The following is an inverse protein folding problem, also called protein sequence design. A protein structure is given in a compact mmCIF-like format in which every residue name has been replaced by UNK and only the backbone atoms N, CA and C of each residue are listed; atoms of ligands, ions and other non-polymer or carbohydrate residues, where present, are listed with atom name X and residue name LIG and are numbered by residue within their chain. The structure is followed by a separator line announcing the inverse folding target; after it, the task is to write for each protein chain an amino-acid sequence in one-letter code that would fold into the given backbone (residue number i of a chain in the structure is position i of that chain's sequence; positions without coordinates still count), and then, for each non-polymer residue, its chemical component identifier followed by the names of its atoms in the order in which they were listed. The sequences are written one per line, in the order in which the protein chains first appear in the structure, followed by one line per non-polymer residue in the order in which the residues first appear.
data_IF_499244886093
#
_entry.id   IF_499244886093
#
_cell.length_a   1.000
_cell.length_b   1.000
_cell.length_c   1.000
_cell.angle_alpha   90.00
_cell.angle_beta   90.00
_cell.angle_gamma   90.00
#
_symmetry.space_group_name_H-M   'P 1'
#
loop_
_entity.id
_entity.type
_entity.pdbx_description
1 polymer ?
#
# COMPACT_ATOMS: atom_id res chain seq x y z
N UNK A 1 -14.78 15.74 1.59
CA UNK A 1 -14.17 14.45 2.31
C UNK A 1 -13.93 14.41 0.19
N UNK A 2 -12.16 14.92 0.26
CA UNK A 2 -11.65 14.50 -1.29
C UNK A 2 -10.60 13.06 -1.26
N UNK A 3 -11.80 12.38 -2.20
CA UNK A 3 -10.73 11.13 -2.45
C UNK A 3 -8.92 11.21 -2.68
N UNK A 4 -8.52 10.41 -2.07
CA UNK A 4 -7.00 10.48 -2.89
C UNK A 4 -6.78 8.70 -3.41
N UNK A 5 -6.46 8.80 -4.36
CA UNK A 5 -5.95 7.17 -5.05
C UNK A 5 -4.68 7.33 -4.99
N UNK A 6 -3.93 6.52 -4.24
CA UNK A 6 -2.63 6.44 -3.97
C UNK A 6 -2.00 5.32 -5.11
N UNK A 7 -1.69 5.20 -6.03
CA UNK A 7 -1.32 4.07 -6.29
C UNK A 7 -0.09 3.61 -6.47
N UNK A 8 -0.04 2.35 -6.00
CA UNK A 8 1.57 1.65 -5.49
C UNK A 8 1.99 0.73 -6.69
N UNK A 9 2.90 0.67 -7.56
CA UNK A 9 3.73 -0.13 -8.19
C UNK A 9 4.95 -1.20 -7.44
N UNK A 10 4.41 -2.68 -7.91
CA UNK A 10 4.98 -3.85 -6.85
C UNK A 10 6.02 -4.79 -7.96
N UNK A 11 7.03 -4.33 -7.80
CA UNK A 11 7.26 -5.67 -8.14
C UNK A 11 8.13 -6.74 -7.60
N UNK A 12 8.25 -8.05 -7.99
CA UNK A 12 8.35 -9.48 -7.36
C UNK A 12 10.16 -9.25 -6.93
N UNK A 13 10.57 -9.10 -6.09
CA UNK A 13 12.33 -9.29 -5.58
C UNK A 13 13.13 -9.70 -6.08
N UNK A 14 12.58 -11.70 -7.05
CA UNK A 14 12.78 -12.73 -7.20
C UNK A 14 11.98 -12.60 -9.24
N UNK A 15 12.36 -11.82 -9.96
CA UNK A 15 11.67 -12.50 -11.14
C UNK A 15 12.97 -11.88 -12.17
N UNK A 16 14.12 -12.48 -12.44
CA UNK A 16 14.39 -13.03 -13.89
C UNK A 16 13.59 -14.38 -13.83
N UNK A 17 13.24 -14.70 -14.80
CA UNK A 17 12.66 -15.79 -15.50
C UNK A 17 11.06 -16.44 -14.83
N UNK A 18 9.91 -16.23 -15.78
CA UNK A 18 9.21 -16.98 -17.11
C UNK A 18 7.51 -16.84 -16.20
N UNK A 19 7.24 -17.12 -17.22
CA UNK A 19 5.57 -16.78 -16.47
C UNK A 19 4.30 -18.41 -16.27
N UNK A 20 3.15 -17.47 -16.16
CA UNK A 20 1.92 -18.36 -16.34
C UNK A 20 1.55 -19.00 -14.63
N UNK A 21 1.03 -18.73 -14.15
CA UNK A 21 -0.44 -19.30 -13.53
C UNK A 21 -1.49 -18.26 -13.59
N UNK A 22 -2.52 -18.45 -14.36
CA UNK A 22 -3.91 -17.86 -13.70
C UNK A 22 -4.50 -17.56 -12.89
N UNK A 23 -4.69 -17.24 -12.39
CA UNK A 23 -5.20 -16.75 -10.65
C UNK A 23 -6.61 -16.86 -10.96
N UNK A 24 -7.31 -17.40 -10.13
CA UNK A 24 -8.87 -17.36 -9.97
C UNK A 24 -9.20 -16.08 -9.80
N UNK A 25 -9.88 -15.17 -10.97
CA UNK A 25 -10.55 -13.99 -10.15
C UNK A 25 -11.91 -14.88 -9.74
N UNK A 26 -12.13 -14.21 -8.51
CA UNK A 26 -12.89 -14.45 -7.70
C UNK A 26 -12.90 -13.03 -7.55
N UNK A 27 -14.02 -12.12 -8.04
CA UNK A 27 -14.15 -10.77 -8.00
C UNK A 27 -15.28 -10.69 -6.83
N UNK A 28 -15.19 -10.12 -5.76
CA UNK A 28 -16.07 -10.38 -4.22
C UNK A 28 -16.73 -8.83 -4.83
N UNK A 29 -17.60 -8.79 -5.48
CA UNK A 29 -18.85 -7.93 -5.51
C UNK A 29 -19.54 -7.85 -4.09
N UNK A 30 -18.88 -6.68 -3.35
CA UNK A 30 -19.61 -6.36 -2.56
C UNK A 30 -20.80 -5.25 -1.90
N UNK A 31 -21.27 -5.40 -2.70
CA UNK A 31 -22.62 -4.21 -2.44
C UNK A 31 -23.32 -4.28 -1.11
N UNK A 32 -23.14 -3.72 -0.21
CA UNK A 32 -23.74 -3.25 0.90
C UNK A 32 -22.88 -2.71 2.43
N UNK A 33 -23.20 -1.66 2.95
CA UNK A 33 -22.84 -1.37 3.92
C UNK A 33 -21.38 -0.67 4.38
N UNK A 34 -21.45 0.67 3.93
CA UNK A 34 -20.41 1.83 4.37
C UNK A 34 -20.42 1.57 5.71
N UNK A 35 -19.78 0.84 6.33
CA UNK A 35 -19.39 0.77 7.78
C UNK A 35 -18.05 1.46 7.67
N UNK A 36 -18.04 2.09 9.24
CA UNK A 36 -16.76 2.84 8.89
C UNK A 36 -15.84 1.67 9.24
N UNK A 37 -14.35 1.74 8.97
CA UNK A 37 -13.24 1.03 9.08
C UNK A 37 -12.95 1.23 10.75
N UNK A 38 -13.11 0.99 11.61
CA UNK A 38 -12.78 0.75 13.07
C UNK A 38 -11.60 -0.07 13.08
N UNK A 39 -10.96 -0.10 14.46
CA UNK A 39 -9.50 -0.66 14.68
C UNK A 39 -9.76 -2.58 14.10
N UNK A 40 -10.88 -2.98 14.61
CA UNK A 40 -10.41 -4.12 14.18
C UNK A 40 -10.43 -4.76 12.45
N UNK A 41 -11.44 -3.55 11.85
CA UNK A 41 -11.35 -4.19 10.31
C UNK A 41 -9.71 -3.70 9.56
N UNK A 42 -9.58 -2.57 10.30
CA UNK A 42 -8.40 -1.89 9.97
C UNK A 42 -6.97 -3.10 10.40
N UNK A 43 -7.37 -3.85 11.31
CA UNK A 43 -6.12 -4.77 11.51
C UNK A 43 -6.77 -5.66 10.56
N UNK A 44 -7.28 -6.53 10.21
CA UNK A 44 -8.17 -7.64 9.18
C UNK A 44 -7.50 -7.05 7.86
N UNK A 45 -7.39 -5.81 7.63
CA UNK A 45 -6.59 -5.17 6.30
C UNK A 45 -5.69 -5.31 6.51
N UNK A 46 -4.22 -4.49 7.44
CA UNK A 46 -3.82 -4.51 7.58
C UNK A 46 -2.93 -5.96 7.22
N UNK A 47 -3.37 -7.07 7.95
CA UNK A 47 -2.82 -8.72 8.06
C UNK A 47 -2.93 -9.15 6.45
N UNK A 48 -4.04 -8.87 6.26
CA UNK A 48 -4.35 -9.42 4.75
C UNK A 48 -3.33 -8.47 3.52
N UNK A 49 -3.04 -7.15 3.71
CA UNK A 49 -2.14 -6.56 3.01
C UNK A 49 -0.73 -7.46 3.60
N UNK A 50 0.18 -7.48 4.64
CA UNK A 50 1.07 -7.63 5.18
C UNK A 50 1.22 -9.26 4.45
N UNK A 51 -0.16 -10.43 4.44
CA UNK A 51 0.79 -11.82 4.00
C UNK A 51 0.20 -11.38 2.54
N UNK A 52 -0.18 -10.23 1.57
CA UNK A 52 0.12 -10.58 0.26
C UNK A 52 1.39 -9.89 -0.10
N UNK A 53 1.95 -8.90 0.27
CA UNK A 53 3.34 -7.90 0.55
C UNK A 53 3.95 -7.89 1.34
N UNK A 54 3.93 -7.80 2.16
CA UNK A 54 4.61 -8.23 3.20
C UNK A 54 6.32 -8.75 3.40
N UNK A 55 7.00 -9.05 4.34
CA UNK A 55 7.91 -10.06 4.83
C UNK A 55 9.21 -9.96 3.09
N UNK A 56 9.13 -8.88 2.59
CA UNK A 56 10.21 -8.63 1.44
C UNK A 56 10.39 -9.28 0.38
N UNK A 57 9.36 -9.69 -0.06
CA UNK A 57 9.12 -10.62 -1.36
C UNK A 57 8.75 -9.18 -2.13
N UNK A 58 8.51 -8.21 -1.93
CA UNK A 58 7.86 -7.55 -2.99
C UNK A 58 8.66 -5.89 -2.95
N UNK A 59 8.99 -5.46 -4.07
CA UNK A 59 10.09 -3.79 -4.35
C UNK A 59 8.82 -3.27 -4.65
N UNK A 60 8.91 -1.90 -3.91
CA UNK A 60 7.65 -0.95 -4.31
C UNK A 60 9.09 -0.24 -5.36
N UNK A 61 8.66 -0.02 -6.93
CA UNK A 61 9.21 0.57 -7.93
C UNK A 61 8.47 1.81 -7.79
N UNK A 62 7.73 2.28 -7.82
CA UNK A 62 6.76 3.52 -8.34
C UNK A 62 5.57 3.80 -7.11
N UNK A 63 5.70 5.33 -7.45
CA UNK A 63 4.25 5.26 -5.96
C UNK A 63 3.59 6.88 -6.84
N UNK A 64 2.36 6.67 -7.19
CA UNK A 64 1.63 8.25 -7.61
C UNK A 64 0.48 8.38 -6.95
N UNK A 65 0.35 9.97 -7.17
CA UNK A 65 -0.96 10.30 -6.51
C UNK A 65 -1.63 10.32 -7.88
N UNK A 66 -3.13 10.07 -8.46
CA UNK A 66 -3.68 9.96 -9.57
C UNK A 66 -4.58 10.59 -9.07
N UNK A 67 -5.35 11.10 -8.04
CA UNK A 67 -6.37 11.90 -7.86
C UNK A 67 -6.54 12.24 -6.21
N UNK A 68 -7.24 13.44 -6.05
CA UNK A 68 -7.78 13.88 -4.79
C UNK A 68 -7.10 15.40 -4.01
N UNK A 69 -6.81 15.14 -2.61
CA UNK A 69 -6.13 16.28 -1.86
C UNK A 69 -4.99 16.66 -2.62
N UNK A 70 -4.14 15.18 -2.73
CA UNK A 70 -2.87 15.37 -2.73
C UNK A 70 -2.69 15.54 -4.69
N UNK A 71 -3.06 15.75 -5.28
CA UNK A 71 -2.70 16.00 -6.68
C UNK A 71 -3.23 17.55 -6.75
N UNK A 72 -4.29 18.26 -6.24
CA UNK A 72 -4.37 19.56 -6.31
C UNK A 72 -3.23 20.27 -5.60
N UNK A 73 -3.22 19.63 -4.70
CA UNK A 73 -2.81 20.25 -3.02
C UNK A 73 -1.06 20.41 -2.70
N UNK A 74 -1.25 20.34 -1.62
CA UNK A 74 0.79 19.66 -1.05
C UNK A 74 0.89 18.55 -1.02
N UNK A 75 1.93 17.93 -1.71
CA UNK A 75 2.38 16.81 -1.53
C UNK A 75 2.32 16.56 -0.23
N UNK A 76 2.18 14.67 0.38
CA UNK A 76 2.53 14.56 1.39
C UNK A 76 4.01 14.85 1.90
N UNK A 77 4.29 14.69 3.49
CA UNK A 77 5.02 15.00 4.13
C UNK A 77 6.21 14.04 3.98
N UNK A 78 7.26 14.24 3.26
CA UNK A 78 7.90 13.32 2.84
C UNK A 78 8.30 12.45 1.77
N UNK A 79 7.27 12.92 0.30
CA UNK A 79 6.60 12.27 -0.56
C UNK A 79 8.58 12.87 -1.58
N UNK A 80 8.73 13.92 -1.75
CA UNK A 80 10.23 13.70 -2.71
C UNK A 80 11.31 12.88 -2.03
N UNK A 81 11.11 13.02 -0.57
CA UNK A 81 12.17 12.07 -0.10
C UNK A 81 12.04 10.66 -0.33
N UNK A 82 11.00 9.78 -0.27
CA UNK A 82 10.37 8.87 -1.01
C UNK A 82 10.67 8.32 -2.13
N UNK A 83 10.39 9.50 -2.79
CA UNK A 83 10.20 8.90 -4.53
C UNK A 83 11.98 8.85 -4.90
N UNK A 84 12.96 9.76 -3.95
CA UNK A 84 14.23 9.61 -4.01
C UNK A 84 14.97 8.14 -3.53
N UNK A 85 14.31 7.59 -3.30
CA UNK A 85 14.58 6.49 -2.25
C UNK A 85 14.36 5.32 -2.76
N UNK A 86 13.32 5.28 -4.22
CA UNK A 86 12.86 4.22 -4.50
C UNK A 86 14.08 3.44 -5.70
N UNK A 87 14.26 2.03 -5.58
CA UNK A 87 13.02 0.86 -5.22
C UNK A 87 13.19 0.67 -3.43
N UNK A 88 12.13 0.36 -2.87
CA UNK A 88 12.08 0.09 -1.18
C UNK A 88 11.44 -1.16 -1.27
N UNK A 89 12.43 -2.22 -0.40
CA UNK A 89 11.98 -3.67 0.03
C UNK A 89 10.18 -3.20 0.89
N UNK A 90 8.99 -4.03 1.05
CA UNK A 90 7.95 -4.19 1.45
C UNK A 90 8.38 -4.76 2.81
N UNK A 91 8.99 -4.38 4.22
CA UNK A 91 9.16 -5.52 4.89
C UNK A 91 8.07 -6.24 5.41
N UNK A 92 6.95 -4.92 6.27
CA UNK A 92 5.83 -5.09 6.84
C UNK A 92 4.98 -3.86 6.65
N UNK A 93 3.15 -4.71 6.58
CA UNK A 93 2.21 -3.78 6.68
C UNK A 93 1.76 -3.75 8.28
N UNK A 94 1.12 -2.91 8.87
CA UNK A 94 0.82 -3.18 10.24
C UNK A 94 0.02 -1.73 10.38
N UNK A 95 -0.43 -2.13 11.67
CA UNK A 95 -1.67 -1.26 12.19
C UNK A 95 -1.60 -0.90 13.72
N UNK A 96 -2.09 0.83 13.89
CA UNK A 96 -2.39 0.93 14.99
C UNK A 96 -3.43 1.57 15.25
N UNK A 97 -4.60 0.86 16.05
CA UNK A 97 -5.95 1.20 15.89
C UNK A 97 -6.52 1.63 14.41
N UNK A 98 -6.89 2.92 14.42
CA UNK A 98 -7.11 2.98 12.70
C UNK A 98 -6.30 3.65 11.87
N UNK A 99 -4.81 3.65 12.26
CA UNK A 99 -3.66 4.32 11.38
C UNK A 99 -2.67 2.63 10.82
N UNK A 100 -2.79 2.53 9.70
CA UNK A 100 -2.55 1.53 8.62
C UNK A 100 -0.70 2.20 8.25
N UNK A 101 0.28 1.57 8.73
CA UNK A 101 1.60 2.05 8.22
C UNK A 101 2.27 1.03 7.07
N UNK A 102 3.21 1.08 6.64
CA UNK A 102 4.34 0.29 6.21
C UNK A 102 5.88 0.53 6.46
N UNK A 103 6.17 -0.41 6.18
CA UNK A 103 7.71 -0.77 6.87
C UNK A 103 8.56 -0.62 5.64
N UNK A 104 9.46 0.32 5.25
CA UNK A 104 10.00 -0.04 4.33
C UNK A 104 11.40 0.10 3.94
N UNK A 105 11.93 -0.49 3.72
CA UNK A 105 13.38 -0.94 4.08
C UNK A 105 14.33 -1.17 2.71
N UNK A 106 15.90 -1.00 2.61
CA UNK A 106 16.63 -1.80 1.76
C UNK A 106 17.61 -2.95 2.44
N UNK A 107 17.85 -4.17 2.20
CA UNK A 107 18.69 -5.06 2.99
C UNK A 107 20.29 -4.08 2.86
N UNK A 108 20.77 -3.70 1.81
CA UNK A 108 21.85 -2.60 2.00
C UNK A 108 22.44 -1.12 2.77
N UNK A 109 21.12 -0.72 3.30
CA UNK A 109 21.03 0.29 3.61
C UNK A 109 20.39 0.77 5.01
N UNK A 110 20.85 1.13 5.98
CA UNK A 110 20.40 2.01 7.31
C UNK A 110 18.37 2.37 7.19
N UNK A 111 18.46 2.90 6.00
CA UNK A 111 17.50 3.85 6.45
C UNK A 111 16.61 3.50 6.54
N UNK A 112 15.47 3.50 7.39
CA UNK A 112 14.26 3.04 7.17
C UNK A 112 13.36 4.55 7.07
N UNK A 113 11.87 3.85 5.97
CA UNK A 113 11.21 4.48 5.57
C UNK A 113 9.95 4.14 6.06
N UNK A 114 8.43 4.58 6.42
CA UNK A 114 7.47 4.74 6.49
C UNK A 114 6.27 5.02 6.24
N UNK A 115 5.57 4.48 5.32
CA UNK A 115 4.51 4.94 4.40
C UNK A 115 3.16 5.02 5.69
N UNK A 116 2.40 6.14 5.71
CA UNK A 116 1.26 6.09 7.15
C UNK A 116 -0.17 6.56 5.87
N UNK A 117 -0.66 5.62 5.87
CA UNK A 117 -2.27 6.13 5.75
C UNK A 117 -3.35 5.41 6.55
N UNK A 118 -4.46 6.91 6.68
CA UNK A 118 -5.54 6.61 7.28
C UNK A 118 -6.64 6.14 6.45
N UNK A 119 -7.47 5.30 6.76
CA UNK A 119 -8.47 4.78 5.46
C UNK A 119 -9.82 6.29 6.13
N UNK A 120 -10.35 6.57 6.79
CA UNK A 120 -11.15 7.79 6.89
C UNK A 120 -12.48 6.57 6.74
N UNK A 121 -13.55 7.95 6.33
CA UNK A 121 -15.20 6.87 6.27
C UNK A 121 -15.06 6.38 4.83
N UNK A 122 -14.33 6.08 3.67
CA UNK A 122 -14.20 5.60 2.33
C UNK A 122 -12.73 5.24 2.00
N UNK A 123 -11.98 5.08 2.54
CA UNK A 123 -10.67 4.80 1.87
C UNK A 123 -10.70 3.48 2.29
N UNK A 124 -9.92 2.62 1.41
CA UNK A 124 -9.58 1.15 1.27
C UNK A 124 -8.78 0.90 0.59
N UNK A 125 -7.53 -0.18 0.71
CA UNK A 125 -6.41 -0.70 -0.55
C UNK A 125 -7.18 -1.84 -1.28
N UNK A 126 -6.53 -1.92 -2.75
CA UNK A 126 -6.76 -2.55 -3.24
C UNK A 126 -5.66 -3.05 -4.08
N UNK A 127 -5.62 -4.04 -4.67
CA UNK A 127 -4.41 -4.74 -5.53
C UNK A 127 -4.71 -4.16 -7.09
N UNK A 128 -5.68 -4.12 -7.38
CA UNK A 128 -6.50 -4.01 -8.71
C UNK A 128 -6.21 -2.72 -9.19
N UNK A 129 -5.41 -2.88 -10.66
CA UNK A 129 -4.56 -1.13 -11.36
C UNK A 129 -5.22 -0.82 -12.08
#
# INVERSE_FOLDING_TARGET
TSRCALLVLLAPAAAWHSPCSAMRRRAFTSSAARMMPEGPEVMYLARSIDALVGGGRFMLTDVQLRSGRYVDGADPTGWDELRAQLPLEIERCSCRGKFLFFSLGKREHPARFSLWSTLGLTGWWTTDS
#
